data_IF_969395188787
#
_entry.id   IF_969395188787
#
_cell.length_a   1.000
_cell.length_b   1.000
_cell.length_c   1.000
_cell.angle_alpha   90.00
_cell.angle_beta   90.00
_cell.angle_gamma   90.00
#
_symmetry.space_group_name_H-M   'P 1'
#
loop_
_entity.id
_entity.type
_entity.pdbx_description
1 polymer ?
#
# COMPACT_ATOMS: atom_id res chain seq x y z
N UNK A 1 -7.37 -17.11 0.87
CA UNK A 1 -6.29 -17.31 1.03
C UNK A 1 -5.14 -17.58 0.30
N UNK A 2 -4.25 -16.84 0.63
CA UNK A 2 -2.85 -16.61 -0.20
C UNK A 2 -2.31 -15.43 1.02
N UNK A 3 -1.24 -15.94 1.83
CA UNK A 3 -0.05 -15.69 2.37
C UNK A 3 0.91 -16.34 1.84
N UNK A 4 1.28 -15.52 0.46
CA UNK A 4 2.61 -15.89 -0.16
C UNK A 4 3.97 -15.76 0.67
N UNK A 5 3.88 -15.82 1.89
CA UNK A 5 4.82 -15.71 2.77
C UNK A 5 5.65 -16.86 3.14
N UNK A 6 7.12 -17.07 2.63
CA UNK A 6 7.83 -18.22 2.41
C UNK A 6 7.62 -19.19 1.83
N UNK A 7 7.97 -19.47 0.55
CA UNK A 7 7.28 -20.22 -0.45
C UNK A 7 8.42 -21.44 -0.05
N UNK A 8 9.77 -21.58 0.57
CA UNK A 8 10.90 -22.28 0.89
C UNK A 8 10.51 -23.06 2.25
N UNK A 9 9.36 -22.86 2.88
CA UNK A 9 9.02 -22.84 4.26
C UNK A 9 7.93 -23.82 4.43
N UNK A 10 6.86 -23.78 3.96
CA UNK A 10 5.72 -23.95 3.84
C UNK A 10 5.13 -24.61 2.06
N UNK A 11 4.64 -25.72 2.52
CA UNK A 11 4.48 -26.48 1.19
C UNK A 11 2.80 -27.59 1.36
N UNK A 12 2.08 -26.15 1.65
CA UNK A 12 0.36 -26.88 1.25
C UNK A 12 -0.44 -26.03 2.52
N UNK A 13 -1.16 -25.99 3.06
CA UNK A 13 -2.02 -25.57 4.00
C UNK A 13 -1.20 -24.36 5.06
N UNK A 14 -1.19 -23.05 5.30
CA UNK A 14 -1.15 -22.05 5.47
C UNK A 14 -2.26 -21.78 6.32
N UNK A 15 -1.92 -21.24 7.97
CA UNK A 15 -3.20 -20.40 8.38
C UNK A 15 -2.45 -19.52 9.33
N UNK A 16 -3.46 -18.76 9.90
CA UNK A 16 -3.04 -17.49 10.57
C UNK A 16 -4.29 -17.17 12.05
N UNK A 17 -4.13 -16.99 12.85
CA UNK A 17 -4.47 -17.06 13.96
C UNK A 17 -4.72 -15.36 13.97
N UNK A 18 -5.93 -14.93 14.28
CA UNK A 18 -6.50 -13.26 14.83
C UNK A 18 -6.99 -13.37 16.11
N UNK A 19 -7.47 -12.52 16.79
CA UNK A 19 -8.25 -12.01 18.00
C UNK A 19 -8.29 -9.78 17.32
N UNK A 20 -9.54 -10.05 18.56
CA UNK A 20 -10.06 -9.21 18.09
C UNK A 20 -9.21 -7.50 18.73
N UNK A 21 -8.69 -7.76 19.83
CA UNK A 21 -7.45 -6.57 20.16
C UNK A 21 -6.32 -6.66 19.56
N UNK A 22 -5.78 -7.68 18.78
CA UNK A 22 -4.79 -7.65 18.20
C UNK A 22 -4.67 -7.60 16.71
N UNK A 23 -3.97 -5.97 16.35
CA UNK A 23 -4.14 -6.02 14.73
C UNK A 23 -3.19 -6.75 13.84
N UNK A 24 -2.52 -7.74 14.79
CA UNK A 24 -1.32 -8.98 14.25
C UNK A 24 -2.11 -10.05 14.06
N UNK A 25 -1.36 -11.16 13.53
CA UNK A 25 -1.75 -12.31 13.28
C UNK A 25 -0.89 -12.85 15.31
N UNK A 26 -1.70 -13.47 15.88
CA UNK A 26 -1.25 -14.18 16.96
C UNK A 26 -0.31 -15.15 16.96
N UNK A 27 -1.32 -16.12 15.66
CA UNK A 27 -0.75 -17.39 15.35
C UNK A 27 -0.24 -17.52 13.84
N UNK A 28 0.22 -17.97 13.89
CA UNK A 28 0.84 -18.46 12.48
C UNK A 28 1.11 -20.06 12.25
N UNK A 29 0.99 -20.46 11.54
CA UNK A 29 1.12 -22.23 10.96
C UNK A 29 0.57 -22.35 9.83
N UNK A 30 1.67 -24.18 9.63
CA UNK A 30 1.32 -24.01 8.28
C UNK A 30 2.05 -26.04 8.00
N UNK A 31 1.69 -26.25 6.94
CA UNK A 31 2.73 -27.97 6.94
C UNK A 31 3.80 -27.36 6.05
N UNK A 32 5.02 -27.89 6.76
CA UNK A 32 6.49 -27.92 6.43
C UNK A 32 7.00 -29.28 6.24
N UNK A 33 6.48 -30.17 5.39
CA UNK A 33 7.23 -30.98 4.94
C UNK A 33 8.91 -31.16 4.62
N UNK A 34 8.85 -30.06 3.54
CA UNK A 34 10.23 -29.72 3.11
C UNK A 34 11.28 -29.37 4.07
N UNK A 35 11.55 -28.87 4.75
CA UNK A 35 11.85 -28.32 5.93
C UNK A 35 12.12 -29.83 7.16
N UNK A 36 11.61 -30.43 7.69
CA UNK A 36 11.66 -31.99 7.52
C UNK A 36 12.74 -32.83 6.87
N UNK A 37 12.31 -32.86 5.78
CA UNK A 37 13.11 -33.55 4.79
C UNK A 37 14.55 -33.36 4.83
N UNK A 38 15.03 -31.76 4.63
CA UNK A 38 16.19 -31.03 4.94
C UNK A 38 16.64 -31.46 5.73
N UNK A 39 16.26 -31.42 6.73
CA UNK A 39 16.50 -32.02 8.22
C UNK A 39 17.23 -33.92 8.85
N UNK A 40 16.52 -34.19 7.33
CA UNK A 40 17.16 -35.94 7.02
C UNK A 40 16.13 -36.76 7.52
N UNK A 41 14.96 -36.57 7.98
CA UNK A 41 13.56 -37.14 8.33
C UNK A 41 12.60 -36.80 6.91
N UNK A 42 12.12 -38.31 6.92
CA UNK A 42 11.28 -38.55 5.85
C UNK A 42 9.61 -38.96 6.71
N UNK A 43 9.01 -37.69 7.16
CA UNK A 43 7.99 -37.35 7.82
C UNK A 43 7.10 -36.14 7.46
N UNK A 44 6.10 -36.45 7.25
CA UNK A 44 5.18 -35.06 6.98
C UNK A 44 5.37 -34.41 8.43
N UNK A 45 5.08 -33.26 8.63
CA UNK A 45 4.60 -32.42 9.78
C UNK A 45 4.12 -30.78 9.01
N UNK A 46 2.78 -30.77 10.22
CA UNK A 46 1.92 -29.09 10.23
C UNK A 46 2.37 -28.98 11.92
N UNK A 47 2.71 -27.46 11.73
CA UNK A 47 2.56 -27.13 13.26
C UNK A 47 2.24 -25.34 13.28
N UNK A 48 2.36 -24.80 13.98
CA UNK A 48 2.02 -23.52 14.43
C UNK A 48 3.37 -22.56 15.78
N UNK A 49 3.23 -21.42 15.48
CA UNK A 49 3.52 -20.02 16.38
C UNK A 49 2.82 -19.59 17.16
N UNK A 50 2.35 -19.06 18.50
CA UNK A 50 1.58 -18.21 18.89
C UNK A 50 2.83 -16.49 19.15
N UNK A 51 2.45 -15.91 18.99
CA UNK A 51 3.17 -14.92 19.14
C UNK A 51 2.83 -13.92 20.54
N UNK A 52 3.03 -14.89 21.88
CA UNK A 52 3.32 -14.77 23.03
C UNK A 52 3.10 -12.86 23.58
N UNK A 53 4.41 -12.41 23.26
CA UNK A 53 4.29 -10.72 23.14
C UNK A 53 3.35 -9.54 22.54
N UNK A 54 2.74 -10.68 21.59
CA UNK A 54 1.60 -9.62 20.90
C UNK A 54 0.48 -9.83 21.82
N UNK A 55 0.36 -11.00 22.62
CA UNK A 55 -0.69 -11.09 23.71
C UNK A 55 -0.43 -10.09 24.84
N UNK A 56 0.47 -10.10 24.92
CA UNK A 56 0.50 -9.22 26.79
C UNK A 56 0.33 -7.92 26.32
N UNK A 57 0.19 -7.29 25.16
CA UNK A 57 -0.41 -5.65 24.03
C UNK A 57 -1.62 -5.69 24.49
N UNK A 58 -2.37 -6.55 24.57
CA UNK A 58 -4.04 -6.77 25.14
C UNK A 58 -4.16 -5.68 26.09
N UNK A 59 -4.31 -4.30 26.08
CA UNK A 59 -4.51 -3.69 27.12
C UNK A 59 -6.02 -3.80 27.51
N UNK A 60 -6.65 -3.92 27.99
CA UNK A 60 -8.65 -3.79 28.18
C UNK A 60 -8.75 -2.13 27.07
N UNK A 61 -8.93 -2.49 26.06
CA UNK A 61 -9.37 -1.97 24.80
C UNK A 61 -11.05 -1.78 25.63
N UNK A 62 -10.94 -0.58 25.61
CA UNK A 62 -12.82 -0.17 26.11
C UNK A 62 -13.72 -0.04 24.93
N UNK A 63 -14.43 -1.54 25.19
CA UNK A 63 -15.91 -1.41 24.46
C UNK A 63 -16.05 -0.21 23.08
N UNK A 64 -16.10 1.09 23.67
CA UNK A 64 -16.16 2.37 22.86
C UNK A 64 -15.31 2.31 21.78
N UNK A 65 -13.91 2.27 22.30
CA UNK A 65 -12.69 1.70 21.36
C UNK A 65 -12.86 1.13 19.88
N UNK A 66 -13.91 0.03 19.76
CA UNK A 66 -13.89 -1.09 18.88
C UNK A 66 -14.72 -0.45 18.48
N UNK A 67 -15.94 0.10 18.80
CA UNK A 67 -17.02 0.86 17.84
C UNK A 67 -16.47 2.08 16.52
N UNK A 68 -15.86 2.30 16.53
CA UNK A 68 -15.27 3.56 15.30
C UNK A 68 -14.31 2.85 14.56
N UNK A 69 -14.76 3.15 13.10
CA UNK A 69 -13.60 2.88 12.07
C UNK A 69 -12.64 4.10 12.13
N UNK A 70 -11.29 3.43 12.33
CA UNK A 70 -10.23 4.56 12.24
C UNK A 70 -9.53 4.68 10.61
N UNK A 71 -9.58 6.10 10.25
CA UNK A 71 -9.44 5.99 8.82
C UNK A 71 -8.23 7.11 8.81
N UNK A 72 -7.16 6.67 7.96
CA UNK A 72 -6.13 7.15 7.73
C UNK A 72 -5.79 7.98 6.54
N UNK A 73 -5.79 9.27 6.31
CA UNK A 73 -6.12 10.08 5.07
C UNK A 73 -4.89 10.27 4.66
N UNK A 74 -4.24 10.29 3.40
CA UNK A 74 -3.06 10.81 3.00
C UNK A 74 -3.16 12.74 3.05
N UNK A 75 -2.16 13.12 3.22
CA UNK A 75 -2.07 14.96 3.51
C UNK A 75 -2.29 15.38 2.40
N UNK A 76 -2.63 16.37 2.51
CA UNK A 76 -2.70 17.29 0.99
C UNK A 76 -3.75 17.01 -0.09
N UNK A 77 -3.67 17.11 -1.08
CA UNK A 77 -4.93 17.20 -2.10
C UNK A 77 -5.43 15.99 -2.27
N UNK A 78 -4.60 14.90 -2.37
CA UNK A 78 -5.63 13.77 -2.42
C UNK A 78 -6.23 13.29 -1.28
N UNK A 79 -5.83 13.47 -0.16
CA UNK A 79 -6.67 13.43 1.09
C UNK A 79 -7.82 14.53 1.16
N UNK A 80 -7.51 15.39 1.09
CA UNK A 80 -8.86 16.69 0.65
C UNK A 80 -9.87 15.94 -0.21
N UNK A 81 -9.51 15.15 -1.43
CA UNK A 81 -10.33 14.98 -2.61
C UNK A 81 -11.03 13.41 -1.68
N UNK A 82 -10.36 12.60 -1.09
CA UNK A 82 -10.87 11.32 -0.28
C UNK A 82 -11.54 11.76 0.63
N UNK A 83 -11.54 12.58 1.24
CA UNK A 83 -12.38 12.71 2.42
C UNK A 83 -13.59 13.84 1.84
N UNK A 84 -13.61 14.17 0.79
CA UNK A 84 -15.13 14.80 0.58
C UNK A 84 -15.74 13.44 0.02
N UNK A 85 -15.63 12.84 -0.76
CA UNK A 85 -16.15 10.94 -1.35
C UNK A 85 -16.86 10.86 0.45
N UNK A 86 -15.98 10.77 1.67
CA UNK A 86 -16.53 10.04 2.92
C UNK A 86 -17.45 10.59 3.48
N UNK A 87 -17.51 11.95 3.35
CA UNK A 87 -18.51 13.00 4.13
C UNK A 87 -19.66 12.58 2.91
N UNK A 88 -19.62 12.81 1.64
CA UNK A 88 -20.78 12.86 0.75
C UNK A 88 -21.65 11.10 0.98
N UNK A 89 -20.80 10.33 1.44
CA UNK A 89 -21.19 9.06 1.69
C UNK A 89 -21.53 8.49 2.79
N UNK A 90 -21.61 9.67 3.73
CA UNK A 90 -22.49 9.66 4.76
C UNK A 90 -21.59 9.67 6.61
N UNK A 91 -19.90 9.62 6.20
CA UNK A 91 -19.09 9.75 6.94
C UNK A 91 -18.55 10.91 7.31
N UNK A 92 -19.16 11.76 7.35
CA UNK A 92 -18.51 13.32 7.62
C UNK A 92 -18.57 13.42 9.01
N UNK A 93 -16.89 14.43 9.10
CA UNK A 93 -16.79 14.75 10.39
C UNK A 93 -16.12 16.30 10.75
N UNK A 94 -17.21 17.47 11.03
CA UNK A 94 -16.93 18.57 10.46
C UNK A 94 -15.80 19.35 11.66
N UNK A 95 -15.19 18.53 12.30
CA UNK A 95 -14.09 19.15 12.96
C UNK A 95 -13.11 18.64 12.51
N UNK A 96 -12.61 18.42 11.23
CA UNK A 96 -11.71 18.05 10.55
C UNK A 96 -11.53 19.52 9.42
N UNK A 97 -12.09 20.50 9.52
CA UNK A 97 -12.44 21.94 8.87
C UNK A 97 -11.48 22.73 9.86
N UNK A 98 -11.08 22.36 11.53
CA UNK A 98 -10.54 23.01 12.40
C UNK A 98 -9.37 23.68 12.15
N UNK A 99 -9.18 24.93 11.65
CA UNK A 99 -7.60 25.01 11.81
C UNK A 99 -7.18 25.22 13.13
N UNK A 100 -6.11 24.04 13.61
CA UNK A 100 -5.48 23.92 14.64
C UNK A 100 -4.66 22.84 14.60
N UNK A 101 -3.57 22.49 15.41
CA UNK A 101 -2.65 21.50 15.48
C UNK A 101 -3.29 19.91 15.83
N UNK A 102 -4.67 19.90 15.82
CA UNK A 102 -5.35 18.20 16.36
C UNK A 102 -4.57 17.54 14.98
N UNK A 103 -4.39 16.63 15.25
CA UNK A 103 -4.10 15.21 14.18
C UNK A 103 -5.15 14.40 14.22
N UNK A 104 -5.74 14.11 15.11
CA UNK A 104 -6.98 13.27 15.21
C UNK A 104 -8.04 13.99 15.16
N UNK A 105 -9.21 13.50 14.51
CA UNK A 105 -10.39 14.30 14.03
C UNK A 105 -11.74 13.28 14.25
N UNK A 106 -12.57 13.01 15.17
CA UNK A 106 -13.67 12.09 15.39
C UNK A 106 -15.15 12.76 15.24
N UNK A 107 -16.39 12.38 14.68
CA UNK A 107 -17.90 12.14 15.10
C UNK A 107 -18.30 11.02 15.44
N UNK A 108 -18.80 11.04 16.63
CA UNK A 108 -18.98 10.13 17.96
C UNK A 108 -20.38 9.50 17.26
N UNK A 109 -21.21 10.51 16.40
CA UNK A 109 -22.75 10.16 15.97
C UNK A 109 -22.41 8.70 14.68
N UNK A 110 -21.02 9.19 13.88
CA UNK A 110 -20.74 8.36 12.86
C UNK A 110 -19.84 7.27 12.73
N UNK A 111 -19.49 7.13 14.35
CA UNK A 111 -18.65 6.49 14.89
C UNK A 111 -17.48 6.23 13.82
N UNK A 112 -16.96 7.40 13.66
CA UNK A 112 -15.88 7.08 12.47
C UNK A 112 -14.57 8.19 12.97
N UNK A 113 -13.36 7.95 13.23
CA UNK A 113 -11.95 8.62 13.39
C UNK A 113 -10.92 8.55 12.44
N UNK A 114 -10.84 10.24 12.10
CA UNK A 114 -9.80 10.69 10.74
C UNK A 114 -8.31 10.96 11.69
N UNK A 115 -7.49 10.93 10.43
CA UNK A 115 -6.15 11.20 11.01
C UNK A 115 -5.13 11.16 9.85
N UNK A 116 -4.64 12.41 9.86
CA UNK A 116 -3.86 12.75 8.40
C UNK A 116 -2.36 12.30 8.79
N UNK A 117 -2.08 11.58 7.87
CA UNK A 117 -0.54 11.13 7.88
C UNK A 117 0.10 11.62 6.35
N UNK A 118 1.56 10.97 6.42
CA UNK A 118 2.08 11.02 5.13
C UNK A 118 1.38 9.65 4.20
N UNK A 119 2.01 10.78 2.94
CA UNK A 119 1.05 9.75 1.78
C UNK A 119 1.88 8.29 1.67
N UNK A 120 3.13 8.50 2.27
CA UNK A 120 3.78 7.16 2.26
C UNK A 120 3.21 6.33 3.18
N UNK A 121 3.08 6.98 4.49
CA UNK A 121 2.86 5.91 5.74
C UNK A 121 1.09 5.60 5.60
N UNK A 122 0.64 6.29 5.09
CA UNK A 122 -1.12 5.72 5.37
C UNK A 122 -0.86 3.86 5.28
N UNK A 123 -0.29 3.29 4.22
CA UNK A 123 -0.55 1.71 4.29
C UNK A 123 0.20 1.39 5.22
N UNK A 124 1.65 1.67 5.95
CA UNK A 124 2.07 0.94 7.29
C UNK A 124 1.07 1.13 8.32
N UNK A 125 0.36 2.27 8.31
CA UNK A 125 -0.49 2.45 9.79
C UNK A 125 -1.81 1.67 9.53
N UNK A 126 -2.51 1.14 8.45
CA UNK A 126 -3.44 0.30 8.30
C UNK A 126 -2.66 -1.12 8.39
N UNK A 127 -1.59 -1.61 7.83
CA UNK A 127 -0.73 -2.59 8.16
C UNK A 127 -1.07 -3.23 9.41
N UNK A 128 0.08 -2.18 10.08
CA UNK A 128 -0.06 -2.33 11.68
C UNK A 128 -0.83 -2.35 12.52
N UNK A 129 -2.78 -1.74 11.82
CA UNK A 129 -3.98 -1.64 12.70
C UNK A 129 -3.92 -0.82 13.45
N UNK A 130 -3.11 0.52 13.23
CA UNK A 130 -3.75 1.83 13.76
C UNK A 130 -4.44 2.71 13.22
N UNK A 131 -4.88 2.38 12.16
CA UNK A 131 -5.93 2.21 11.09
C UNK A 131 -6.98 0.84 10.58
N UNK A 132 -7.89 1.26 10.78
CA UNK A 132 -8.87 0.17 10.49
C UNK A 132 -9.12 0.01 9.09
N UNK A 133 -9.13 1.57 8.19
CA UNK A 133 -8.97 1.62 6.81
C UNK A 133 -7.87 2.79 5.98
N UNK A 134 -7.73 2.86 4.96
CA UNK A 134 -7.15 4.39 4.71
C UNK A 134 -6.98 4.31 3.25
N UNK A 135 -6.76 5.79 2.58
CA UNK A 135 -6.84 6.15 0.87
C UNK A 135 -4.77 5.95 1.02
N UNK A 136 -4.62 5.49 -0.03
CA UNK A 136 -3.13 5.09 -0.33
C UNK A 136 -3.06 5.54 -1.93
N UNK A 137 -2.16 5.58 -2.69
CA UNK A 137 -1.65 5.75 -3.73
C UNK A 137 -0.89 4.07 -4.35
N UNK A 138 -2.11 3.97 -5.61
CA UNK A 138 -1.53 2.18 -6.08
C UNK A 138 0.34 2.10 -5.91
N UNK A 139 0.99 3.26 -6.66
CA UNK A 139 2.24 3.19 -6.30
C UNK A 139 3.21 3.18 -4.92
N UNK A 140 2.43 3.44 -4.00
CA UNK A 140 3.03 3.08 -2.85
C UNK A 140 2.65 1.62 -2.21
N UNK A 141 1.61 1.24 -2.68
CA UNK A 141 1.13 -0.59 -2.14
C UNK A 141 2.12 -0.99 -2.80
N UNK A 142 2.40 -0.79 -4.40
CA UNK A 142 3.42 -1.62 -5.20
C UNK A 142 4.87 -1.45 -4.66
N UNK A 143 5.41 -0.66 -4.33
CA UNK A 143 6.71 0.11 -3.52
C UNK A 143 6.85 -0.79 -2.30
N UNK A 144 6.02 -0.61 -1.24
CA UNK A 144 6.23 -1.51 -0.16
C UNK A 144 5.68 -2.26 0.14
N UNK A 145 5.23 -3.42 -0.70
CA UNK A 145 4.28 -4.42 -0.92
C UNK A 145 3.48 -4.96 0.46
N UNK A 146 2.81 -3.77 0.85
CA UNK A 146 2.76 -3.88 2.24
C UNK A 146 1.19 -4.49 2.42
N UNK A 147 0.93 -5.60 3.40
CA UNK A 147 0.24 -6.68 3.79
C UNK A 147 -0.75 -6.37 3.97
N UNK A 148 -1.99 -5.53 3.45
CA UNK A 148 -3.24 -5.03 2.96
C UNK A 148 -4.65 -5.63 2.67
N UNK A 149 -5.39 -5.66 2.33
CA UNK A 149 -6.51 -5.37 1.65
C UNK A 149 -6.82 -4.42 0.86
N UNK A 150 -6.78 -4.10 -0.69
CA UNK A 150 -6.97 -3.59 -1.53
C UNK A 150 -8.35 -3.46 -1.95
N UNK A 151 -9.48 -2.75 -1.34
CA UNK A 151 -10.36 -2.40 -1.39
C UNK A 151 -11.59 -2.35 -2.53
N UNK A 152 -11.30 -1.26 -2.98
CA UNK A 152 -11.41 -0.11 -3.94
C UNK A 152 -10.70 0.80 -4.51
N UNK A 153 -11.11 0.69 -5.83
CA UNK A 153 -10.20 2.05 -6.66
C UNK A 153 -11.49 3.49 -6.63
N UNK A 154 -10.42 4.11 -6.27
CA UNK A 154 -11.23 5.74 -5.76
C UNK A 154 -11.58 6.69 -7.08
N UNK A 155 -10.78 6.08 -8.13
CA UNK A 155 -10.34 6.44 -9.48
C UNK A 155 -10.21 8.41 -9.40
N UNK A 156 -9.72 8.73 -8.41
CA UNK A 156 -8.46 9.45 -7.82
C UNK A 156 -7.82 10.02 -8.13
N UNK A 157 -6.58 11.04 -8.76
CA UNK A 157 -5.22 11.18 -8.43
C UNK A 157 -4.34 10.06 -9.70
N UNK A 158 -5.61 9.79 -10.91
CA UNK A 158 -5.09 9.07 -11.80
C UNK A 158 -3.78 9.65 -12.38
N UNK A 159 -2.99 8.96 -12.49
CA UNK A 159 -1.49 8.85 -13.51
C UNK A 159 -0.68 7.39 -13.78
N UNK A 160 0.16 7.68 -14.16
CA UNK A 160 1.00 6.25 -14.53
C UNK A 160 2.38 5.94 -13.84
N UNK A 161 2.76 5.09 -13.87
CA UNK A 161 4.07 4.60 -13.52
C UNK A 161 4.40 4.29 -15.06
N UNK A 162 6.05 4.81 -15.60
CA UNK A 162 6.69 4.95 -16.56
C UNK A 162 7.92 4.94 -17.03
N UNK A 163 8.84 4.56 -17.56
CA UNK A 163 9.69 4.52 -17.88
C UNK A 163 9.62 5.97 -19.26
N UNK A 164 11.07 6.96 -18.69
CA UNK A 164 11.20 7.73 -20.02
C UNK A 164 12.87 8.14 -20.02
N UNK A 165 13.30 8.85 -20.54
CA UNK A 165 14.28 8.91 -20.82
C UNK A 165 14.94 10.43 -22.23
N UNK A 166 15.67 10.70 -22.57
CA UNK A 166 15.74 11.20 -23.27
C UNK A 166 15.68 10.74 -24.45
N UNK A 167 15.30 12.14 -25.60
CA UNK A 167 14.38 11.95 -26.60
C UNK A 167 14.98 10.91 -27.85
N UNK A 168 16.45 10.73 -27.85
CA UNK A 168 17.76 10.14 -28.55
C UNK A 168 17.93 8.76 -27.81
N UNK A 169 17.27 8.34 -26.79
CA UNK A 169 17.98 7.39 -26.19
C UNK A 169 17.10 6.14 -26.73
N UNK A 170 18.68 5.33 -26.95
CA UNK A 170 18.78 4.04 -27.20
C UNK A 170 18.79 3.13 -26.82
N UNK A 171 17.87 1.56 -26.28
CA UNK A 171 18.42 0.86 -25.29
C UNK A 171 19.73 -0.22 -25.74
N UNK A 172 20.73 -0.22 -25.09
CA UNK A 172 21.33 -1.42 -25.53
C UNK A 172 21.53 -2.25 -24.79
N UNK A 173 21.27 -3.45 -25.12
CA UNK A 173 20.81 -4.61 -24.50
C UNK A 173 22.16 -5.09 -24.20
N UNK A 174 23.24 -5.24 -24.55
CA UNK A 174 24.35 -5.34 -23.80
C UNK A 174 24.71 -5.25 -23.21
N UNK A 175 24.89 -3.53 -22.43
CA UNK A 175 24.95 -2.99 -21.55
C UNK A 175 24.01 -3.08 -20.14
N UNK A 176 24.19 -3.11 -18.81
CA UNK A 176 23.36 -2.79 -17.80
C UNK A 176 22.77 -1.54 -17.65
N UNK A 177 21.56 -1.69 -17.81
CA UNK A 177 20.88 -0.38 -18.14
C UNK A 177 20.33 0.25 -16.58
N UNK A 178 21.08 1.69 -16.89
CA UNK A 178 21.34 2.38 -15.32
C UNK A 178 20.14 3.11 -14.79
N UNK A 179 19.20 2.99 -13.76
CA UNK A 179 17.69 3.37 -13.76
C UNK A 179 17.67 4.16 -12.86
N UNK A 180 17.32 5.78 -12.81
CA UNK A 180 16.98 6.19 -11.93
C UNK A 180 15.61 6.44 -11.50
N UNK A 181 15.25 6.39 -9.91
CA UNK A 181 13.79 6.50 -9.52
C UNK A 181 13.61 6.43 -8.11
N UNK A 182 12.39 7.14 -7.61
CA UNK A 182 12.08 6.72 -6.35
C UNK A 182 11.17 5.48 -5.82
N UNK A 183 11.26 4.57 -6.72
CA UNK A 183 10.63 3.37 -6.66
C UNK A 183 11.35 1.96 -7.29
N UNK A 184 12.37 1.81 -6.56
CA UNK A 184 13.35 0.80 -6.79
C UNK A 184 12.41 -0.84 -6.86
N UNK A 185 11.76 -0.87 -5.89
CA UNK A 185 10.79 -1.90 -6.15
C UNK A 185 9.98 -2.48 -7.46
N UNK A 186 9.41 -1.30 -7.40
CA UNK A 186 8.58 -1.29 -9.08
C UNK A 186 9.20 -1.82 -10.07
N UNK A 187 10.53 -0.77 -10.14
CA UNK A 187 11.52 -0.71 -11.75
C UNK A 187 11.94 -1.89 -11.56
N UNK A 188 12.84 -2.64 -10.35
CA UNK A 188 12.71 -3.80 -9.71
C UNK A 188 12.27 -5.20 -10.96
N UNK A 189 11.07 -5.18 -9.93
CA UNK A 189 9.96 -5.94 -10.55
C UNK A 189 9.34 -5.62 -12.41
N UNK A 190 9.47 -4.73 -12.47
CA UNK A 190 8.73 -4.62 -13.86
C UNK A 190 10.32 -4.95 -14.84
N UNK A 191 11.89 -4.43 -14.43
CA UNK A 191 12.73 -4.88 -15.55
C UNK A 191 12.94 -6.62 -15.23
N UNK A 192 12.37 -7.10 -13.97
CA UNK A 192 13.22 -8.58 -14.21
C UNK A 192 11.68 -9.25 -14.67
N UNK A 193 10.67 -8.81 -15.07
CA UNK A 193 9.56 -9.35 -15.87
C UNK A 193 9.72 -9.00 -17.58
N UNK A 194 10.68 -8.58 -17.56
CA UNK A 194 10.94 -8.82 -19.00
C UNK A 194 12.49 -9.08 -19.18
N UNK A 195 13.39 -9.67 -18.59
CA UNK A 195 14.00 -10.04 -18.10
C UNK A 195 15.66 -9.10 -18.64
N UNK A 196 15.12 -7.85 -18.24
CA UNK A 196 15.98 -6.87 -18.56
C UNK A 196 17.63 -6.56 -17.10
N UNK A 197 18.86 -6.87 -17.56
CA UNK A 197 19.57 -6.03 -16.53
C UNK A 197 19.97 -4.98 -16.07
N UNK A 198 19.47 -4.39 -14.93
CA UNK A 198 19.06 -3.04 -14.53
C UNK A 198 20.63 -2.74 -13.76
N UNK A 199 21.00 -1.52 -13.25
CA UNK A 199 21.35 -1.15 -12.25
C UNK A 199 20.53 0.10 -11.77
N UNK A 200 20.19 0.04 -10.26
CA UNK A 200 19.13 0.60 -9.91
C UNK A 200 19.96 2.31 -8.96
N UNK A 201 19.46 3.39 -9.33
CA UNK A 201 20.39 4.33 -8.29
C UNK A 201 18.57 4.93 -7.57
N UNK A 202 18.46 4.79 -6.52
CA UNK A 202 17.70 5.44 -5.64
C UNK A 202 17.66 7.04 -5.79
N UNK A 203 16.94 7.85 -5.85
CA UNK A 203 16.84 9.10 -5.76
C UNK A 203 15.30 9.47 -4.81
N UNK A 204 15.73 10.27 -3.83
CA UNK A 204 14.43 10.90 -3.10
C UNK A 204 13.43 12.48 -4.31
N UNK A 205 13.62 12.76 -5.19
CA UNK A 205 13.04 13.80 -5.62
C UNK A 205 13.87 14.41 -6.94
N UNK A 206 13.51 15.90 -7.81
CA UNK A 206 13.97 15.84 -8.84
C UNK A 206 14.96 15.16 -10.08
N UNK A 207 14.15 13.56 -9.90
CA UNK A 207 14.58 12.39 -10.76
C UNK A 207 14.83 12.86 -12.30
N UNK A 208 14.12 13.53 -12.33
CA UNK A 208 14.45 14.07 -14.62
C UNK A 208 15.56 14.73 -14.53
N UNK A 209 16.44 14.95 -13.74
CA UNK A 209 17.80 15.54 -13.56
C UNK A 209 18.45 14.64 -13.85
N UNK A 210 18.54 13.34 -13.61
CA UNK A 210 19.63 12.18 -13.44
C UNK A 210 19.64 11.67 -14.87
N UNK A 211 19.37 11.70 -15.92
CA UNK A 211 19.58 11.37 -17.02
C UNK A 211 20.47 11.92 -17.75
N UNK A 212 20.01 13.52 -17.83
CA UNK A 212 20.16 15.09 -18.18
C UNK A 212 21.74 14.86 -17.66
N UNK A 213 22.15 14.96 -16.75
CA UNK A 213 23.73 14.49 -16.05
C UNK A 213 24.14 13.81 -16.48
N UNK A 214 23.82 12.28 -17.16
CA UNK A 214 24.37 11.51 -17.06
C UNK A 214 24.66 10.63 -16.25
N UNK A 215 23.55 10.72 -15.17
CA UNK A 215 23.56 9.57 -13.42
C UNK A 215 22.66 8.53 -14.03
N UNK A 216 21.98 8.64 -14.93
CA UNK A 216 21.27 7.55 -15.53
C UNK A 216 21.11 7.22 -16.99
N UNK A 217 21.03 6.30 -17.58
CA UNK A 217 20.33 6.14 -19.20
C UNK A 217 18.45 6.38 -19.01
N UNK A 218 17.93 5.86 -18.08
CA UNK A 218 16.64 6.50 -18.13
C UNK A 218 16.08 6.32 -16.27
N UNK A 219 14.96 6.84 -16.59
CA UNK A 219 14.04 7.29 -15.23
C UNK A 219 12.81 6.20 -14.97
N UNK A 220 12.46 5.67 -13.86
CA UNK A 220 11.17 5.49 -13.31
C UNK A 220 10.27 6.15 -12.56
N UNK A 221 9.56 6.84 -13.08
CA UNK A 221 8.66 7.56 -12.28
C UNK A 221 7.38 7.44 -12.23
N UNK A 222 6.50 8.84 -11.79
CA UNK A 222 5.10 8.81 -11.76
C UNK A 222 4.93 9.86 -12.95
N UNK A 223 3.96 9.65 -14.07
CA UNK A 223 3.67 10.31 -15.03
C UNK A 223 2.35 11.02 -15.21
N UNK A 224 1.86 12.01 -14.44
CA UNK A 224 0.62 12.53 -14.55
C UNK A 224 0.01 13.07 -16.28
N UNK A 225 0.34 14.28 -16.65
CA UNK A 225 0.35 14.90 -18.02
C UNK A 225 1.47 15.09 -19.07
N UNK A 226 2.78 14.15 -18.33
CA UNK A 226 3.59 14.32 -18.94
C UNK A 226 4.43 15.88 -19.68
N UNK A 227 4.32 17.08 -18.72
CA UNK A 227 4.74 17.87 -19.27
C UNK A 227 6.46 18.98 -18.52
N UNK A 228 6.35 17.46 -16.66
CA UNK A 228 7.67 17.76 -16.65
C UNK A 228 8.81 17.36 -17.97
N UNK A 229 8.45 16.20 -18.00
CA UNK A 229 9.46 15.27 -18.45
C UNK A 229 9.77 15.83 -20.11
N UNK A 230 8.57 16.67 -20.79
CA UNK A 230 8.79 17.58 -22.12
C UNK A 230 9.82 18.56 -21.72
N UNK A 231 9.25 19.42 -20.92
CA UNK A 231 10.05 20.69 -20.20
C UNK A 231 11.27 20.22 -19.74
N UNK A 232 11.84 18.76 -19.89
CA UNK A 232 13.37 18.89 -19.06
C UNK A 232 14.15 17.95 -20.44
N UNK A 233 13.53 17.86 -21.48
CA UNK A 233 13.30 17.22 -23.09
C UNK A 233 14.08 15.38 -22.80
N UNK A 234 13.03 14.83 -21.93
CA UNK A 234 12.72 13.41 -21.77
C UNK A 234 11.19 13.46 -22.34
N UNK A 235 11.33 12.06 -22.49
CA UNK A 235 9.89 11.49 -23.15
C UNK A 235 9.52 10.20 -22.63
N UNK A 236 8.07 9.40 -22.26
CA UNK A 236 7.73 8.53 -21.54
C UNK A 236 8.28 7.58 -22.81
N UNK A 237 8.66 6.30 -22.48
CA UNK A 237 8.96 5.43 -23.52
C UNK A 237 8.08 4.47 -23.39
N UNK A 238 7.57 4.05 -22.26
CA UNK A 238 6.89 2.91 -21.46
C UNK A 238 6.01 3.25 -20.56
N UNK A 239 4.73 2.80 -20.78
CA UNK A 239 3.61 2.96 -19.22
C UNK A 239 3.90 1.31 -18.18
N UNK A 240 4.57 0.76 -16.88
CA UNK A 240 4.68 0.02 -16.55
C UNK A 240 3.20 -0.01 -15.95
N UNK A 241 2.37 0.43 -15.40
CA UNK A 241 1.01 0.66 -14.64
C UNK A 241 0.67 1.42 -14.34
N UNK A 242 -0.83 1.78 -14.52
CA UNK A 242 -1.83 2.73 -14.39
C UNK A 242 -2.35 2.60 -12.84
N UNK A 243 -1.86 3.80 -12.16
CA UNK A 243 -1.88 4.31 -10.86
C UNK A 243 -3.34 5.22 -10.55
N UNK A 244 -3.74 5.19 -9.75
CA UNK A 244 -5.36 5.64 -8.69
C UNK A 244 -5.03 5.44 -7.44
N UNK A 245 -5.56 6.52 -6.48
CA UNK A 245 -6.11 6.39 -5.34
C UNK A 245 -6.92 4.82 -4.90
N UNK A 246 -6.38 4.09 -4.16
CA UNK A 246 -6.62 3.11 -3.57
C UNK A 246 -7.41 3.14 -1.92
N UNK A 247 -8.88 2.50 -1.83
CA UNK A 247 -9.06 2.12 -0.55
C UNK A 247 -8.61 1.41 0.16
N UNK A 248 -7.82 1.18 1.22
CA UNK A 248 -6.96 -0.43 1.70
C UNK A 248 -7.69 -0.34 3.30
N UNK A 249 -7.75 -1.63 3.80
CA UNK A 249 -7.98 -2.18 4.96
C UNK A 249 -7.17 -3.26 5.58
N UNK A 250 -6.25 -2.80 7.20
CA UNK A 250 -5.85 -4.29 7.56
C UNK A 250 -6.66 -5.93 7.80
N UNK A 251 -6.26 -6.71 7.42
CA UNK A 251 -6.73 -7.68 7.42
C UNK A 251 -7.47 -8.12 8.51
N UNK A 252 -7.26 -7.75 9.65
CA UNK A 252 -7.77 -8.18 11.52
C UNK A 252 -9.11 -7.27 11.60
N UNK A 253 -8.71 -6.00 11.22
CA UNK A 253 -10.00 -5.03 11.32
C UNK A 253 -10.87 -5.61 10.35
N UNK A 254 -10.74 -5.60 8.69
CA UNK A 254 -11.71 -6.58 8.02
C UNK A 254 -12.28 -7.95 8.51
N UNK A 255 -11.92 -8.68 8.92
CA UNK A 255 -12.54 -9.49 9.41
C UNK A 255 -13.06 -9.40 10.68
N UNK A 256 -12.81 -8.51 11.45
CA UNK A 256 -14.05 -8.30 13.49
C UNK A 256 -14.72 -7.08 12.85
N UNK A 257 -14.71 -5.93 11.86
CA UNK A 257 -15.56 -4.62 11.49
C UNK A 257 -16.06 -4.81 10.52
N UNK A 258 -15.94 -6.48 9.71
CA UNK A 258 -16.41 -6.97 8.38
C UNK A 258 -17.56 -6.03 8.27
N UNK A 259 -18.86 -5.96 8.91
CA UNK A 259 -20.08 -5.61 8.23
C UNK A 259 -19.77 -4.12 8.04
N UNK A 260 -19.35 -3.59 9.06
CA UNK A 260 -19.06 -1.75 9.28
C UNK A 260 -18.14 -1.26 7.74
N UNK A 261 -17.31 -2.33 7.65
CA UNK A 261 -15.70 -2.03 6.64
C UNK A 261 -16.89 -2.09 5.02
N UNK A 262 -17.53 -3.50 4.82
CA UNK A 262 -18.22 -3.40 3.71
C UNK A 262 -19.15 -2.39 3.74
N UNK A 263 -19.87 -2.27 4.75
CA UNK A 263 -20.88 -0.78 4.46
C UNK A 263 -20.30 -0.01 4.07
N UNK A 264 -19.10 0.46 4.83
CA UNK A 264 -18.49 1.87 4.29
C UNK A 264 -17.83 1.67 2.62
N UNK A 265 -17.33 0.72 2.60
CA UNK A 265 -16.79 0.51 0.79
C UNK A 265 -18.02 0.83 0.30
N UNK A 266 -19.18 -0.01 0.25
CA UNK A 266 -20.50 -0.24 -0.63
C UNK A 266 -21.01 1.87 -0.79
N UNK A 267 -20.72 2.16 0.28
CA UNK A 267 -21.79 3.76 0.30
C UNK A 267 -20.61 4.46 -0.40
N UNK A 268 -19.12 4.14 -0.44
CA UNK A 268 -18.02 4.87 -1.00
C UNK A 268 -18.21 4.59 -2.61
N UNK A 269 -18.24 3.35 -2.63
CA UNK A 269 -18.75 2.69 -3.92
C UNK A 269 -20.00 3.18 -5.18
N UNK A 270 -20.99 3.49 -4.15
CA UNK A 270 -22.23 4.00 -5.18
C UNK A 270 -21.70 5.61 -5.18
N UNK A 271 -21.08 6.43 -4.41
CA UNK A 271 -20.82 8.02 -4.42
C UNK A 271 -20.01 7.85 -5.40
N UNK A 272 -18.78 7.33 -6.07
CA UNK A 272 -18.08 7.30 -6.78
C UNK A 272 -18.38 7.36 -8.19
N UNK A 273 -19.47 6.25 -8.43
CA UNK A 273 -20.60 6.06 -9.74
C UNK A 273 -21.38 7.24 -9.88
N UNK A 274 -21.91 8.21 -9.25
CA UNK A 274 -22.77 8.77 -9.62
C UNK A 274 -21.92 10.52 -9.51
N UNK A 275 -20.61 10.76 -9.10
CA UNK A 275 -19.59 11.69 -9.67
C UNK A 275 -18.77 11.38 -11.30
#
# INVERSE_FOLDING_TARGET
FSTLNDMNYYNGIIFNGYIDEVTASILAGGRYDNLVHKMGKNKNAIGFAVYVDLLERIDEVSDDDNEYINVALPKGRLGEKAYAIFEKSGYECPAIYDKGRKLIFENSDKKVRYFWVKPSDVAIYVEKGAADVGIVGKDILLEQDSDVYEMLDLKLGKCRMAVAAKKDFVDNHEKTLIVATKFPNIAKNYYNSISRQIDIIKLNGSIEIAPLLGLSDVIVDIVETGKTLLENDLKPYETIVDISARLISNKSSYKFKNKKITELRSNIEKQIEKD
#
